data_IF_245690138171
#
_entry.id   IF_245690138171
#
_cell.length_a   1.000
_cell.length_b   1.000
_cell.length_c   1.000
_cell.angle_alpha   90.00
_cell.angle_beta   90.00
_cell.angle_gamma   90.00
#
_symmetry.space_group_name_H-M   'P 1'
#
loop_
_entity.id
_entity.type
_entity.pdbx_description
1 polymer ?
#
# COMPACT_ATOMS: atom_id res chain seq x y z
N UNK A 1 19.94 -11.38 -86.73
CA UNK A 1 20.38 -12.62 -85.62
C UNK A 1 20.90 -12.09 -84.62
N UNK A 2 20.54 -12.67 -83.59
CA UNK A 2 20.90 -11.96 -82.19
C UNK A 2 19.55 -11.45 -81.36
N UNK A 3 18.63 -11.69 -80.48
CA UNK A 3 17.73 -12.53 -79.84
C UNK A 3 19.43 -12.48 -78.73
N UNK A 4 18.42 -12.61 -77.33
CA UNK A 4 19.11 -12.66 -76.16
C UNK A 4 19.62 -11.56 -75.60
N UNK A 5 19.54 -10.85 -74.28
CA UNK A 5 18.96 -11.67 -73.28
C UNK A 5 18.58 -11.09 -72.18
N UNK A 6 18.06 -11.51 -71.63
CA UNK A 6 17.41 -11.33 -69.59
C UNK A 6 16.68 -10.11 -69.32
N UNK A 7 15.34 -11.19 -69.11
CA UNK A 7 14.28 -10.86 -68.23
C UNK A 7 14.67 -10.86 -66.67
N UNK A 8 15.15 -9.48 -66.32
CA UNK A 8 15.26 -9.30 -64.83
C UNK A 8 14.00 -9.05 -63.90
N UNK A 9 13.34 -9.61 -64.29
CA UNK A 9 11.97 -10.28 -63.24
C UNK A 9 12.21 -9.55 -61.79
N UNK A 10 12.29 -8.67 -61.46
CA UNK A 10 12.75 -7.88 -60.00
C UNK A 10 11.69 -8.44 -59.18
N UNK A 11 11.78 -9.54 -58.58
CA UNK A 11 10.73 -10.03 -57.20
C UNK A 11 10.10 -9.03 -56.85
N UNK A 12 9.44 -7.95 -56.67
CA UNK A 12 9.46 -7.13 -55.82
C UNK A 12 8.86 -7.85 -54.42
N UNK A 13 9.51 -8.38 -53.54
CA UNK A 13 9.08 -8.45 -52.10
C UNK A 13 8.57 -7.66 -51.70
N UNK A 14 6.84 -7.82 -51.28
CA UNK A 14 6.91 -6.82 -50.73
C UNK A 14 6.56 -7.03 -49.75
N UNK A 15 7.22 -6.47 -48.49
CA UNK A 15 7.17 -6.31 -47.42
C UNK A 15 5.45 -5.75 -47.04
N UNK A 16 4.69 -6.65 -46.08
CA UNK A 16 3.16 -6.80 -45.79
C UNK A 16 3.93 -5.65 -45.05
N UNK A 17 3.16 -4.51 -44.70
CA UNK A 17 3.09 -3.32 -43.58
C UNK A 17 2.15 -3.92 -42.94
N UNK A 18 2.09 -4.60 -41.96
CA UNK A 18 0.81 -4.91 -40.92
C UNK A 18 0.36 -3.86 -40.04
N UNK A 19 -0.56 -3.21 -40.30
CA UNK A 19 -1.02 -2.22 -39.26
C UNK A 19 -2.38 -2.55 -38.52
N UNK A 20 -2.26 -2.35 -37.05
CA UNK A 20 -3.85 -2.77 -36.05
C UNK A 20 -4.79 -3.10 -36.73
N UNK A 21 -5.69 -3.67 -36.37
CA UNK A 21 -6.89 -3.39 -37.10
C UNK A 21 -7.79 -2.75 -35.81
N UNK A 22 -8.86 -2.39 -36.56
CA UNK A 22 -10.22 -1.59 -35.20
C UNK A 22 -9.86 -2.77 -34.28
N UNK A 23 -11.15 -4.00 -34.76
CA UNK A 23 -11.09 -4.96 -34.12
C UNK A 23 -10.33 -4.97 -32.83
N UNK A 24 -9.18 -5.23 -32.98
CA UNK A 24 -7.78 -5.58 -32.09
C UNK A 24 -7.46 -4.31 -30.90
N UNK A 25 -7.31 -2.96 -31.53
CA UNK A 25 -7.73 -2.24 -30.01
C UNK A 25 -9.21 -2.68 -29.70
N UNK A 26 -10.55 -2.64 -29.76
CA UNK A 26 -11.66 -3.22 -29.85
C UNK A 26 -11.38 -4.03 -27.83
N UNK A 27 -10.92 -5.14 -28.73
CA UNK A 27 -10.46 -6.33 -27.84
C UNK A 27 -9.68 -5.89 -26.82
N UNK A 28 -8.85 -4.73 -26.76
CA UNK A 28 -7.52 -4.38 -25.92
C UNK A 28 -8.69 -3.51 -25.38
N UNK A 29 -9.18 -3.08 -25.37
CA UNK A 29 -9.94 -1.97 -24.32
C UNK A 29 -11.31 -2.29 -23.77
N UNK A 30 -11.61 -3.69 -23.89
CA UNK A 30 -12.64 -3.93 -23.59
C UNK A 30 -11.97 -5.56 -22.73
N UNK A 31 -11.03 -6.13 -22.97
CA UNK A 31 -9.98 -6.48 -21.92
C UNK A 31 -9.59 -5.34 -20.50
N UNK A 32 -9.09 -4.32 -21.10
CA UNK A 32 -8.66 -3.28 -19.82
C UNK A 32 -9.51 -2.58 -18.82
N UNK A 33 -10.72 -2.68 -19.85
CA UNK A 33 -12.01 -2.03 -18.75
C UNK A 33 -12.29 -3.53 -17.67
N UNK A 34 -12.51 -4.73 -18.43
CA UNK A 34 -12.33 -6.02 -16.72
C UNK A 34 -11.39 -5.84 -16.42
N UNK A 35 -10.64 -5.44 -15.94
CA UNK A 35 -9.13 -5.56 -15.08
C UNK A 35 -9.45 -4.14 -14.59
N UNK A 36 -9.68 -3.21 -14.77
CA UNK A 36 -9.52 -1.99 -14.01
C UNK A 36 -11.05 -2.01 -12.79
N UNK A 37 -12.34 -2.54 -13.62
CA UNK A 37 -13.19 -3.12 -12.77
C UNK A 37 -12.77 -3.81 -11.25
N UNK A 38 -11.84 -4.98 -11.75
CA UNK A 38 -11.63 -6.11 -10.70
C UNK A 38 -10.93 -5.16 -10.08
N UNK A 39 -9.45 -3.82 -10.30
CA UNK A 39 -8.01 -3.76 -9.61
C UNK A 39 -8.94 -2.48 -8.31
N UNK A 40 -10.27 -2.07 -8.70
CA UNK A 40 -10.60 -0.37 -8.15
C UNK A 40 -10.59 -1.11 -6.67
N UNK A 41 -11.83 -1.93 -6.61
CA UNK A 41 -11.92 -1.80 -4.78
C UNK A 41 -11.04 -2.46 -4.32
N UNK A 42 -9.98 -3.39 -4.72
CA UNK A 42 -8.78 -4.18 -4.16
C UNK A 42 -7.91 -3.08 -3.45
N UNK A 43 -7.40 -2.23 -3.75
CA UNK A 43 -6.40 -0.98 -3.54
C UNK A 43 -6.76 -0.15 -1.97
N UNK A 44 -8.36 -0.17 -1.76
CA UNK A 44 -8.75 0.43 -1.01
C UNK A 44 -8.67 -0.08 0.45
N UNK A 45 -9.09 -1.73 0.02
CA UNK A 45 -8.61 -2.50 0.91
C UNK A 45 -7.79 -3.02 1.89
N UNK A 46 -6.63 -2.67 0.86
CA UNK A 46 -5.07 -3.41 1.07
C UNK A 46 -4.65 -2.01 2.03
N UNK A 47 -5.08 -0.65 1.39
CA UNK A 47 -4.46 0.76 2.03
C UNK A 47 -5.22 0.57 3.30
N UNK A 48 -6.25 -0.21 4.05
CA UNK A 48 -7.07 0.30 5.03
C UNK A 48 -6.95 -0.70 5.92
N UNK A 49 -6.64 -2.04 5.38
CA UNK A 49 -5.68 -2.91 6.41
C UNK A 49 -4.48 -2.60 6.83
N UNK A 50 -3.47 -2.02 5.65
CA UNK A 50 -2.13 -1.57 6.17
C UNK A 50 -2.31 -0.70 6.77
N UNK A 51 -3.29 0.44 7.32
CA UNK A 51 -3.87 1.47 8.36
C UNK A 51 -3.97 0.44 9.75
N UNK A 52 -4.67 -0.84 10.16
CA UNK A 52 -5.04 -1.05 10.85
C UNK A 52 -3.59 -2.22 11.64
N UNK A 53 -2.88 -2.37 10.47
CA UNK A 53 -1.42 -3.21 10.83
C UNK A 53 -0.52 -1.92 12.28
N UNK A 54 -0.36 -0.97 11.40
CA UNK A 54 -0.02 0.36 11.48
C UNK A 54 -0.10 0.95 12.95
N UNK A 55 -1.75 0.70 13.23
CA UNK A 55 -2.53 0.65 14.73
C UNK A 55 -2.00 0.08 16.19
N UNK A 56 -1.70 -1.18 15.19
CA UNK A 56 -1.23 -2.23 16.23
C UNK A 56 -0.02 -2.37 16.34
N UNK A 57 0.69 -1.43 15.29
CA UNK A 57 2.64 -1.50 15.61
C UNK A 57 2.24 -0.04 17.06
N UNK A 58 1.68 0.90 16.68
CA UNK A 58 1.71 2.62 17.93
C UNK A 58 1.30 1.56 19.12
N UNK A 59 0.08 0.52 18.86
CA UNK A 59 -0.38 0.41 20.44
C UNK A 59 0.76 -0.80 21.08
N UNK A 60 1.38 -1.09 20.51
CA UNK A 60 2.86 -2.52 21.03
C UNK A 60 3.68 -1.28 21.45
N UNK A 61 4.16 -0.42 20.35
CA UNK A 61 5.14 0.67 20.83
C UNK A 61 4.74 1.14 22.18
N UNK A 62 3.57 2.07 22.31
CA UNK A 62 3.28 2.69 23.11
C UNK A 62 3.39 1.74 24.99
N UNK A 63 3.05 0.58 24.46
CA UNK A 63 2.89 -0.61 25.64
C UNK A 63 4.16 -0.81 26.01
N UNK A 64 5.35 -0.34 25.34
CA UNK A 64 6.97 -0.82 25.49
C UNK A 64 7.10 0.48 26.39
N UNK A 65 6.48 1.87 25.97
CA UNK A 65 6.91 2.52 26.65
C UNK A 65 6.43 2.94 28.09
N UNK A 66 5.81 2.27 28.23
CA UNK A 66 4.81 2.12 29.42
C UNK A 66 5.89 1.16 30.19
N UNK A 67 5.99 0.13 29.40
CA UNK A 67 6.86 -0.70 30.57
C UNK A 67 8.32 -0.33 30.53
N UNK A 68 8.66 -0.02 29.87
CA UNK A 68 10.04 0.71 30.37
C UNK A 68 9.59 2.15 31.51
N UNK A 69 8.93 2.83 31.51
CA UNK A 69 8.04 3.61 32.46
C UNK A 69 8.32 2.96 33.74
N UNK A 70 7.36 2.11 33.74
CA UNK A 70 7.18 1.19 34.87
C UNK A 70 8.55 0.19 35.34
N UNK A 71 9.69 -0.19 34.41
CA UNK A 71 10.99 -0.48 34.66
C UNK A 71 11.84 0.44 35.81
N UNK A 72 11.74 1.90 35.45
CA UNK A 72 12.43 3.32 36.26
C UNK A 72 11.59 3.66 37.11
N UNK A 73 10.45 3.67 36.97
CA UNK A 73 9.56 4.32 38.48
C UNK A 73 9.00 3.50 39.70
N UNK A 74 8.79 2.30 38.74
CA UNK A 74 8.06 1.04 39.89
C UNK A 74 6.52 0.68 39.73
N UNK A 75 6.42 1.69 39.14
CA UNK A 75 4.81 1.91 39.06
C UNK A 75 4.08 2.82 37.90
N UNK A 76 3.03 2.52 37.49
CA UNK A 76 2.53 2.74 35.75
C UNK A 76 2.24 4.31 36.03
N UNK A 77 2.50 4.76 34.74
CA UNK A 77 2.38 5.84 34.26
C UNK A 77 0.43 6.43 34.71
N UNK A 78 0.35 7.56 35.15
CA UNK A 78 -1.13 8.23 35.69
C UNK A 78 -1.50 8.84 33.79
N UNK A 79 -0.83 8.79 32.73
CA UNK A 79 -1.31 9.15 31.81
C UNK A 79 -0.60 9.13 30.62
N UNK A 80 -1.03 9.31 29.41
CA UNK A 80 0.13 9.17 28.53
C UNK A 80 0.80 10.16 28.15
N UNK A 81 0.25 11.40 28.40
CA UNK A 81 1.34 12.84 28.78
C UNK A 81 2.69 12.32 29.44
N UNK A 82 2.91 11.99 30.13
CA UNK A 82 4.26 11.32 30.94
C UNK A 82 4.75 10.49 30.13
N UNK A 83 4.44 9.62 29.14
CA UNK A 83 5.04 9.02 27.95
C UNK A 83 6.20 9.72 27.09
N UNK A 84 5.32 11.12 27.06
CA UNK A 84 6.14 12.15 26.06
C UNK A 84 7.46 12.88 26.35
N UNK A 85 7.99 12.28 27.42
CA UNK A 85 9.94 12.42 27.54
C UNK A 85 10.12 11.68 26.55
N UNK A 86 11.25 12.11 26.20
CA UNK A 86 12.16 11.30 25.03
C UNK A 86 12.97 10.57 25.35
N UNK A 87 13.08 10.16 27.17
CA UNK A 87 13.63 8.63 27.54
C UNK A 87 12.19 7.55 27.31
N UNK A 88 10.87 7.68 27.45
CA UNK A 88 10.07 6.77 26.80
C UNK A 88 9.27 6.70 24.98
N UNK A 89 9.27 7.88 24.87
CA UNK A 89 8.86 7.84 23.84
C UNK A 89 9.37 8.99 22.84
N UNK A 90 10.12 9.05 22.35
CA UNK A 90 11.21 10.35 21.50
C UNK A 90 10.42 10.72 20.31
N UNK A 91 9.08 10.25 19.77
CA UNK A 91 8.57 10.59 19.27
C UNK A 91 7.04 11.48 19.68
N UNK A 92 6.36 12.20 18.71
CA UNK A 92 5.00 12.56 19.01
C UNK A 92 4.32 11.06 19.22
N UNK A 93 3.53 10.97 20.32
CA UNK A 93 2.33 10.56 20.08
C UNK A 93 1.44 10.60 18.96
N UNK A 94 1.27 9.48 18.31
CA UNK A 94 0.48 9.09 16.83
C UNK A 94 -1.12 8.98 16.97
N UNK A 95 -1.93 9.50 16.30
CA UNK A 95 -3.53 8.93 16.61
C UNK A 95 -3.43 7.68 15.35
N UNK A 96 -4.19 6.82 15.57
CA UNK A 96 -4.29 5.41 14.94
C UNK A 96 -4.79 6.02 13.61
N UNK A 97 -3.78 5.63 12.26
CA UNK A 97 -4.04 5.74 10.97
C UNK A 97 -5.50 5.64 10.43
N UNK A 98 -6.49 4.24 10.74
CA UNK A 98 -7.44 3.77 10.82
C UNK A 98 -8.87 4.37 10.71
N UNK A 99 -8.86 4.84 12.02
CA UNK A 99 -9.89 5.71 12.60
C UNK A 99 -9.80 6.89 13.21
N UNK A 100 -8.31 7.54 13.58
CA UNK A 100 -7.94 8.86 13.22
C UNK A 100 -8.39 9.35 15.12
N UNK A 101 -8.78 8.32 15.58
CA UNK A 101 -8.64 8.63 16.97
C UNK A 101 -7.49 8.52 18.01
N UNK A 102 -7.41 8.87 19.12
CA UNK A 102 -6.18 8.91 19.93
C UNK A 102 -6.07 7.68 20.94
N UNK A 103 -4.96 6.97 21.36
CA UNK A 103 -4.50 6.13 22.02
C UNK A 103 -5.51 6.51 23.71
N UNK A 104 -5.40 5.38 24.25
CA UNK A 104 -6.08 5.65 25.70
C UNK A 104 -5.43 4.51 26.82
N UNK A 105 -5.08 4.89 27.58
CA UNK A 105 -4.49 3.92 28.44
C UNK A 105 -5.82 3.34 29.85
N UNK A 106 -5.79 1.69 29.96
CA UNK A 106 -7.13 1.37 30.56
C UNK A 106 -6.71 1.30 31.98
N UNK A 107 -7.06 2.45 32.95
CA UNK A 107 -6.43 2.62 34.80
C UNK A 107 -7.11 1.50 35.25
N UNK A 108 -7.44 0.15 34.41
CA UNK A 108 -7.23 -1.33 35.66
C UNK A 108 -5.93 -1.78 34.65
N UNK A 109 -5.70 -2.19 33.61
CA UNK A 109 -4.91 -2.97 33.51
C UNK A 109 -3.63 -2.09 32.59
N UNK A 110 -3.10 -0.73 32.87
CA UNK A 110 -2.35 0.09 32.92
C UNK A 110 -1.85 -0.27 31.08
N UNK A 111 -2.48 -0.49 30.10
CA UNK A 111 -2.39 -1.10 28.72
C UNK A 111 -3.40 -0.41 27.82
N UNK A 112 -2.76 0.41 26.55
CA UNK A 112 -3.39 0.91 25.57
C UNK A 112 -4.29 -0.22 25.09
N UNK A 113 -5.87 0.58 25.45
CA UNK A 113 -7.06 -0.40 25.15
C UNK A 113 -7.31 0.67 23.33
N UNK A 114 -8.28 -0.59 23.18
CA UNK A 114 -9.00 -0.02 21.47
C UNK A 114 -8.16 -0.26 20.31
N UNK A 115 -8.26 0.38 19.28
CA UNK A 115 -8.32 0.19 17.90
C UNK A 115 -7.58 -1.29 17.30
N UNK A 116 -8.33 -2.22 17.89
CA UNK A 116 -8.53 -3.53 17.24
C UNK A 116 -9.95 -3.59 16.20
N UNK A 117 -9.09 -3.17 14.91
CA UNK A 117 -9.93 -3.34 13.81
C UNK A 117 -9.95 -4.72 13.46
#
# INVERSE_FOLDING_TARGET
MRSIDNMVAKNGGQSARDGFSLLEMLAVVTIMAILVTIVAPTLSLHAFSAKEKVCSQYRADLNKAIEKYVFDHSAPPASLSVLRDEDYYPADIPMCPADHTEYTIDPTSYRIIGHNH
#
